data_IF_453425896110
#
_entry.id   IF_453425896110
#
_cell.length_a   1.000
_cell.length_b   1.000
_cell.length_c   1.000
_cell.angle_alpha   90.00
_cell.angle_beta   90.00
_cell.angle_gamma   90.00
#
_symmetry.space_group_name_H-M   'P 1'
#
loop_
_entity.id
_entity.type
_entity.pdbx_description
1 polymer ?
#
# COMPACT_ATOMS: atom_id res chain seq x y z
N UNK A 1 20.04 9.98 -1.58
CA UNK A 1 21.03 9.41 -0.13
C UNK A 1 20.36 8.30 0.09
N UNK A 2 19.37 7.84 0.68
CA UNK A 2 18.87 6.40 0.54
C UNK A 2 19.39 5.45 -0.47
N UNK A 3 19.37 5.43 -1.62
CA UNK A 3 19.81 4.46 -2.51
C UNK A 3 21.16 4.41 -2.52
N UNK A 4 22.10 5.80 -2.44
CA UNK A 4 23.39 5.56 -2.42
C UNK A 4 23.68 4.98 -1.36
N UNK A 5 23.00 5.23 -0.47
CA UNK A 5 24.04 4.38 1.02
C UNK A 5 23.43 2.76 1.23
N UNK A 6 22.29 2.48 0.78
CA UNK A 6 22.46 0.90 0.35
C UNK A 6 22.58 0.16 -0.77
N UNK A 7 23.39 1.00 -1.44
CA UNK A 7 23.91 -0.04 -2.84
C UNK A 7 25.34 0.48 -2.86
N UNK A 8 26.13 1.27 -2.62
CA UNK A 8 27.57 2.11 -2.66
C UNK A 8 28.15 1.98 -1.14
N UNK A 9 27.23 2.04 0.59
CA UNK A 9 27.86 2.09 0.91
C UNK A 9 28.18 3.63 1.82
N UNK A 10 27.92 4.52 0.67
CA UNK A 10 28.58 5.63 1.03
C UNK A 10 27.49 6.69 0.46
N UNK A 11 27.39 8.05 1.12
CA UNK A 11 26.75 9.00 -0.17
C UNK A 11 27.34 10.35 0.48
N UNK A 12 27.63 11.17 -0.35
CA UNK A 12 28.46 12.49 -0.77
C UNK A 12 26.80 13.47 -0.97
N UNK A 13 26.44 14.30 -0.55
CA UNK A 13 24.86 14.99 -0.94
C UNK A 13 24.47 16.15 -0.26
N UNK A 14 24.86 17.52 -1.15
CA UNK A 14 25.07 18.70 -0.54
C UNK A 14 23.35 19.41 -1.17
N UNK A 15 22.20 19.06 -0.44
CA UNK A 15 21.04 19.70 -1.10
C UNK A 15 20.51 21.42 -0.31
N UNK A 16 19.47 21.62 -0.49
CA UNK A 16 18.78 22.98 -0.01
C UNK A 16 18.30 23.02 1.49
N UNK A 17 18.05 21.62 1.78
CA UNK A 17 17.41 21.47 3.18
C UNK A 17 18.60 20.27 3.91
N UNK A 18 19.22 19.49 3.39
CA UNK A 18 20.09 18.47 3.97
C UNK A 18 21.03 18.47 2.89
N UNK A 19 22.25 18.00 3.83
CA UNK A 19 23.78 17.75 3.96
C UNK A 19 24.16 16.50 4.51
N UNK A 20 24.65 15.46 3.36
CA UNK A 20 24.94 14.54 4.25
C UNK A 20 26.55 14.13 3.38
N UNK A 21 27.45 13.24 3.78
CA UNK A 21 28.47 12.88 4.18
C UNK A 21 29.30 11.67 4.97
N UNK A 22 28.21 10.80 4.45
CA UNK A 22 28.44 9.84 4.96
C UNK A 22 29.18 8.51 4.27
N UNK A 23 30.18 7.83 5.36
CA UNK A 23 31.57 6.22 4.79
C UNK A 23 30.95 5.57 5.28
N UNK A 24 30.91 3.98 5.08
CA UNK A 24 30.99 3.04 5.39
C UNK A 24 29.86 2.47 6.12
N UNK A 25 28.84 2.72 5.51
CA UNK A 25 27.30 1.83 5.68
C UNK A 25 27.44 0.70 5.73
N UNK A 26 27.64 -0.12 6.41
CA UNK A 26 28.12 -1.73 6.49
C UNK A 26 28.19 -2.35 7.58
N UNK A 27 27.84 -3.59 7.65
CA UNK A 27 28.49 -4.53 6.10
C UNK A 27 27.73 -4.00 5.19
N UNK A 28 26.86 -4.30 3.96
CA UNK A 28 26.50 -4.36 3.05
C UNK A 28 26.34 -5.62 2.19
N UNK A 29 25.03 -6.45 1.90
CA UNK A 29 25.25 -7.58 1.75
C UNK A 29 25.30 -7.90 0.22
N UNK A 30 25.20 -9.28 -0.41
CA UNK A 30 25.86 -8.93 -1.71
C UNK A 30 25.16 -8.80 -2.70
N UNK A 31 23.59 -8.45 -2.33
CA UNK A 31 22.74 -7.53 -2.93
C UNK A 31 21.95 -6.83 -2.27
N UNK A 32 21.91 -5.33 -2.73
CA UNK A 32 21.15 -4.01 -2.19
C UNK A 32 19.57 -4.62 -1.56
N UNK A 33 19.63 -4.09 -1.00
CA UNK A 33 18.08 -4.48 -0.04
C UNK A 33 16.79 -3.53 -1.58
N UNK A 34 15.82 -4.09 -1.76
CA UNK A 34 14.75 -3.24 -2.43
C UNK A 34 14.20 -1.86 -1.16
N UNK A 35 14.31 -0.80 -2.24
CA UNK A 35 13.57 0.05 -1.91
C UNK A 35 12.38 0.27 -2.12
N UNK A 36 11.49 0.35 -1.21
CA UNK A 36 10.22 0.23 -0.83
C UNK A 36 9.24 1.17 -0.59
N UNK A 37 8.56 1.83 -1.40
CA UNK A 37 7.91 2.91 -1.09
C UNK A 37 6.71 3.40 -0.66
N UNK A 38 5.99 3.73 0.23
CA UNK A 38 4.55 3.36 0.38
C UNK A 38 3.89 5.33 -0.74
N UNK A 39 3.37 5.47 -1.61
CA UNK A 39 2.64 6.80 -2.24
C UNK A 39 0.76 6.54 -2.10
N UNK A 40 0.87 8.14 -1.60
CA UNK A 40 -0.45 8.01 -0.89
C UNK A 40 -1.26 9.54 -1.15
N UNK A 41 -0.46 10.49 -2.31
CA UNK A 41 -0.34 11.51 -3.28
C UNK A 41 0.14 11.92 -4.44
N UNK A 42 -0.70 12.95 -5.61
CA UNK A 42 -0.03 12.57 -6.55
C UNK A 42 1.56 13.68 -6.33
N UNK A 43 1.49 14.39 -5.39
CA UNK A 43 2.62 14.31 -5.22
C UNK A 43 4.13 13.46 -4.62
N UNK A 44 3.60 12.69 -3.71
CA UNK A 44 4.55 11.54 -3.33
C UNK A 44 4.75 10.49 -4.67
N UNK A 45 3.62 10.21 -5.32
CA UNK A 45 3.93 9.51 -6.80
C UNK A 45 4.72 10.18 -7.48
N UNK A 46 4.80 11.62 -8.01
CA UNK A 46 5.79 11.75 -9.24
C UNK A 46 7.27 11.63 -8.68
N UNK A 47 7.21 12.24 -7.14
CA UNK A 47 8.58 12.82 -6.85
C UNK A 47 9.52 11.59 -6.08
N UNK A 48 8.98 10.01 -5.87
CA UNK A 48 9.07 9.25 -5.08
C UNK A 48 9.05 7.58 -5.54
N UNK A 49 8.19 7.58 -6.63
CA UNK A 49 8.14 6.25 -7.75
C UNK A 49 9.55 6.27 -8.27
N UNK A 50 9.97 7.27 -8.97
CA UNK A 50 11.48 7.41 -9.93
C UNK A 50 12.75 6.62 -9.30
N UNK A 51 12.66 6.68 -8.12
CA UNK A 51 13.53 5.70 -7.06
C UNK A 51 13.17 4.59 -6.51
N UNK A 52 12.19 4.27 -6.27
CA UNK A 52 11.76 2.87 -6.09
C UNK A 52 11.82 1.98 -6.49
N UNK A 53 12.06 0.51 -6.21
CA UNK A 53 12.17 -0.83 -6.99
C UNK A 53 10.77 -1.49 -6.78
N UNK A 54 9.58 -1.03 -5.60
CA UNK A 54 8.53 -1.55 -5.38
C UNK A 54 7.52 -0.71 -5.11
N UNK A 55 6.28 0.03 -5.37
CA UNK A 55 5.24 0.96 -4.68
C UNK A 55 4.51 0.20 -3.92
N UNK A 56 4.46 0.73 -2.98
CA UNK A 56 3.35 0.30 -1.85
C UNK A 56 1.76 1.52 -2.41
N UNK A 57 0.98 1.30 -3.09
CA UNK A 57 -0.41 2.36 -2.72
C UNK A 57 -0.75 2.29 -1.35
N UNK A 58 -0.88 3.24 -0.94
CA UNK A 58 -1.88 4.06 0.18
C UNK A 58 -3.24 4.82 -0.27
N UNK A 59 -4.12 4.19 -0.79
CA UNK A 59 -5.55 4.78 -1.31
C UNK A 59 -6.13 5.52 -0.40
N UNK A 60 -6.30 4.94 0.93
CA UNK A 60 -6.43 5.33 1.79
C UNK A 60 -6.08 6.90 2.63
N UNK A 61 -4.81 6.99 2.29
CA UNK A 61 -3.86 8.19 2.59
C UNK A 61 -4.92 9.93 3.33
N UNK A 62 -5.97 9.86 2.43
CA UNK A 62 -6.69 10.90 3.05
C UNK A 62 -7.68 10.73 4.33
N UNK A 63 -7.84 9.03 4.79
CA UNK A 63 -8.64 8.33 6.01
C UNK A 63 -7.84 8.65 7.32
N UNK A 64 -6.50 9.16 7.04
CA UNK A 64 -5.00 8.82 7.72
C UNK A 64 -4.71 10.38 8.28
N UNK A 65 -5.32 11.01 7.66
CA UNK A 65 -4.22 13.13 7.99
C UNK A 65 -4.63 13.31 9.10
N UNK A 66 -5.47 13.21 9.67
CA UNK A 66 -5.40 13.53 11.63
C UNK A 66 -4.84 12.80 12.20
N UNK A 67 -4.28 11.77 12.13
CA UNK A 67 -3.31 10.55 13.27
C UNK A 67 -4.15 9.92 13.52
N UNK A 68 -5.73 9.82 12.94
CA UNK A 68 -6.72 8.80 13.30
C UNK A 68 -7.30 7.99 12.08
N UNK A 69 -7.86 6.67 12.17
CA UNK A 69 -8.43 6.83 11.41
C UNK A 69 -9.73 6.93 11.00
N UNK A 70 -10.52 7.66 9.96
CA UNK A 70 -11.49 8.15 9.56
C UNK A 70 -12.14 6.89 8.96
N UNK A 71 -13.24 6.55 9.27
CA UNK A 71 -13.69 5.37 8.20
C UNK A 71 -14.59 5.83 7.42
N UNK A 72 -15.38 7.28 8.08
CA UNK A 72 -16.41 7.48 6.60
C UNK A 72 -15.57 8.59 5.79
N UNK A 73 -14.40 8.62 5.54
CA UNK A 73 -13.25 9.84 5.01
C UNK A 73 -13.03 7.90 4.02
N UNK A 74 -13.01 7.15 4.65
CA UNK A 74 -12.27 6.07 3.83
C UNK A 74 -13.36 4.99 2.90
N UNK A 75 -14.79 4.85 3.68
CA UNK A 75 -16.38 4.25 3.06
C UNK A 75 -16.40 5.34 1.64
N UNK A 76 -15.93 6.65 1.38
CA UNK A 76 -16.18 7.55 0.51
C UNK A 76 -14.99 7.43 -0.94
N UNK A 77 -13.91 6.43 -0.85
CA UNK A 77 -13.04 6.25 -1.61
C UNK A 77 -13.57 5.57 -3.12
N UNK A 78 -13.75 6.37 -4.26
CA UNK A 78 -13.89 5.48 -5.22
C UNK A 78 -12.66 4.56 -5.63
N UNK A 79 -13.42 3.43 -6.46
CA UNK A 79 -12.23 2.86 -6.99
C UNK A 79 -11.51 3.46 -8.28
N UNK A 80 -12.07 4.39 -9.04
CA UNK A 80 -11.45 5.44 -9.94
C UNK A 80 -10.30 6.17 -9.34
N UNK A 81 -10.22 6.13 -7.58
CA UNK A 81 -8.77 6.53 -6.91
C UNK A 81 -7.66 5.88 -7.40
N UNK A 82 -8.21 4.57 -6.86
CA UNK A 82 -6.86 3.63 -7.13
C UNK A 82 -6.61 3.34 -8.10
N UNK A 83 -7.39 3.16 -9.61
CA UNK A 83 -7.06 2.55 -10.55
C UNK A 83 -6.59 3.98 -11.51
N UNK A 84 -6.60 5.70 -10.98
CA UNK A 84 -5.79 6.76 -11.38
C UNK A 84 -4.52 6.46 -10.56
N UNK A 85 -4.32 5.99 -9.58
CA UNK A 85 -3.24 6.02 -8.77
C UNK A 85 -2.20 4.95 -9.34
N UNK A 86 -2.67 3.83 -10.22
CA UNK A 86 -1.70 2.85 -10.66
C UNK A 86 -1.44 3.35 -11.93
N UNK A 87 -2.52 3.91 -13.00
CA UNK A 87 -2.05 4.71 -14.16
C UNK A 87 -0.61 5.48 -13.75
N UNK A 88 -0.87 6.19 -12.51
CA UNK A 88 0.27 7.13 -12.23
C UNK A 88 1.17 6.65 -12.50
N UNK A 89 1.40 6.05 -11.79
CA UNK A 89 2.47 5.20 -10.98
C UNK A 89 3.62 4.09 -12.14
N UNK A 90 2.63 3.78 -13.16
CA UNK A 90 3.45 2.86 -14.36
C UNK A 90 3.37 3.86 -15.36
N UNK A 91 2.74 5.08 -15.75
CA UNK A 91 3.33 5.78 -16.57
C UNK A 91 4.74 6.51 -15.92
N UNK A 92 4.98 6.65 -15.12
CA UNK A 92 6.27 7.06 -14.24
C UNK A 92 7.11 5.89 -14.61
N UNK A 93 7.17 4.72 -13.85
CA UNK A 93 7.89 3.58 -14.23
C UNK A 93 7.11 2.07 -14.57
N UNK A 94 6.87 2.20 -15.61
CA UNK A 94 6.61 0.77 -16.53
C UNK A 94 6.52 -0.35 -16.09
N UNK A 95 5.66 -1.06 -15.64
CA UNK A 95 6.19 -2.86 -15.35
C UNK A 95 6.87 -3.02 -13.43
N UNK A 96 6.95 -1.39 -12.97
CA UNK A 96 6.99 -1.61 -11.67
C UNK A 96 6.10 -2.17 -10.41
N UNK A 97 6.64 -3.22 -9.34
CA UNK A 97 6.03 -3.91 -9.23
C UNK A 97 4.69 -3.09 -8.03
N UNK A 98 3.83 -3.57 -7.42
CA UNK A 98 2.89 -3.01 -7.08
C UNK A 98 2.51 -3.47 -5.96
N UNK A 99 2.34 -2.76 -4.43
CA UNK A 99 1.58 -3.35 -3.61
C UNK A 99 0.61 -2.98 -3.30
N UNK A 100 -0.19 -2.89 -2.09
CA UNK A 100 -1.30 -2.31 -1.77
C UNK A 100 -1.58 -2.58 0.55
N UNK A 101 -1.68 -1.02 0.42
CA UNK A 101 -2.14 -1.51 2.50
C UNK A 101 -3.62 -1.81 2.29
N UNK A 102 -3.98 -3.07 2.66
CA UNK A 102 -5.22 -3.12 2.73
C UNK A 102 -6.01 -3.32 4.24
N UNK A 103 -6.62 -2.23 4.45
CA UNK A 103 -7.86 -2.52 6.07
C UNK A 103 -8.82 -3.66 5.67
N UNK A 104 -9.44 -4.55 5.95
CA UNK A 104 -10.39 -5.68 6.43
C UNK A 104 -10.51 -6.24 7.17
N UNK A 105 -11.74 -7.11 7.43
CA UNK A 105 -12.12 -7.77 8.01
C UNK A 105 -13.04 -8.73 7.48
N UNK A 106 -12.80 -10.13 7.73
CA UNK A 106 -13.54 -11.04 6.99
C UNK A 106 -14.17 -11.89 8.31
N UNK A 107 -15.86 -11.86 8.32
CA UNK A 107 -16.73 -13.03 9.08
C UNK A 107 -18.17 -12.31 8.89
N UNK A 108 -19.13 -13.27 9.39
CA UNK A 108 -20.45 -13.01 9.51
C UNK A 108 -21.10 -12.69 10.71
N UNK A 109 -19.92 -12.17 11.84
CA UNK A 109 -20.30 -11.83 13.12
C UNK A 109 -21.02 -10.09 12.69
N UNK A 110 -21.46 -9.46 13.92
CA UNK A 110 -22.23 -8.33 13.91
C UNK A 110 -21.37 -7.28 13.81
N UNK A 111 -19.97 -7.54 14.22
CA UNK A 111 -19.18 -6.75 14.18
C UNK A 111 -18.76 -6.08 12.44
N UNK A 112 -18.36 -7.36 12.31
CA UNK A 112 -18.07 -6.96 10.73
C UNK A 112 -19.17 -6.67 9.68
N UNK A 113 -20.50 -7.20 9.97
CA UNK A 113 -21.36 -6.46 8.73
C UNK A 113 -21.80 -5.23 9.33
N UNK A 114 -21.84 -4.58 10.31
CA UNK A 114 -21.63 -3.36 10.66
C UNK A 114 -20.23 -2.38 9.55
N UNK A 115 -19.11 -3.03 9.99
CA UNK A 115 -18.02 -2.33 8.93
C UNK A 115 -18.47 -2.77 7.75
N UNK A 116 -18.96 -3.63 7.48
CA UNK A 116 -19.11 -3.86 5.65
C UNK A 116 -20.34 -2.66 5.04
N UNK A 117 -21.38 -2.08 5.94
CA UNK A 117 -22.57 -1.24 5.86
C UNK A 117 -21.57 0.10 6.01
N UNK A 118 -20.58 0.29 6.80
CA UNK A 118 -20.20 1.35 6.96
C UNK A 118 -19.39 1.83 5.46
N UNK A 119 -18.73 0.85 5.22
CA UNK A 119 -17.83 0.95 3.82
C UNK A 119 -18.53 0.96 2.61
N UNK A 120 -20.05 0.44 2.60
CA UNK A 120 -20.83 0.64 1.40
C UNK A 120 -20.07 -0.64 0.19
N UNK A 121 -20.53 0.25 -0.76
CA UNK A 121 -19.70 -0.56 -2.47
C UNK A 121 -18.75 0.18 -3.17
N UNK A 122 -17.68 1.21 -2.43
CA UNK A 122 -17.31 2.00 -2.60
C UNK A 122 -15.46 0.97 -2.79
N UNK A 123 -14.38 1.20 -2.86
CA UNK A 123 -13.38 0.56 -2.99
C UNK A 123 -13.24 -0.30 -1.97
N UNK A 124 -12.97 0.18 -0.66
CA UNK A 124 -13.00 -0.69 1.07
C UNK A 124 -13.80 -0.97 1.09
N UNK A 125 -15.11 -1.48 0.44
CA UNK A 125 -16.26 -1.99 0.87
C UNK A 125 -16.35 -3.40 0.43
N UNK A 126 -15.29 -4.00 -0.84
CA UNK A 126 -14.82 -4.63 -1.10
C UNK A 126 -14.13 -5.91 -0.18
N UNK A 127 -13.59 -4.99 0.92
CA UNK A 127 -12.35 -5.50 1.50
C UNK A 127 -13.14 -6.24 3.65
N UNK A 128 -14.34 -5.87 3.16
CA UNK A 128 -15.38 -6.14 4.55
C UNK A 128 -16.85 -6.71 4.38
N UNK A 129 -16.64 -8.12 4.94
CA UNK A 129 -17.84 -8.81 5.25
C UNK A 129 -17.79 -10.02 4.90
N UNK A 130 -18.12 -11.10 4.30
CA UNK A 130 -17.78 -12.27 4.37
C UNK A 130 -16.45 -12.93 3.50
N UNK A 131 -15.82 -13.78 4.08
CA UNK A 131 -14.51 -14.22 3.75
C UNK A 131 -14.11 -14.64 2.14
N UNK A 132 -15.53 -14.95 1.70
CA UNK A 132 -15.57 -15.24 0.28
C UNK A 132 -15.66 -13.58 -0.58
N UNK A 133 -16.57 -13.00 -0.11
CA UNK A 133 -16.20 -11.21 -0.59
C UNK A 133 -15.04 -10.76 -0.34
N UNK A 134 -14.24 -11.09 0.83
CA UNK A 134 -12.91 -10.06 0.86
C UNK A 134 -12.06 -10.81 -0.05
N UNK A 135 -12.10 -12.10 0.43
CA UNK A 135 -11.17 -12.72 -1.00
C UNK A 135 -11.48 -12.60 -2.46
N UNK A 136 -12.72 -12.00 -2.57
CA UNK A 136 -13.11 -11.93 -4.25
C UNK A 136 -12.29 -10.35 -4.53
N UNK A 137 -12.63 -9.56 -3.19
CA UNK A 137 -12.04 -8.48 -3.57
C UNK A 137 -10.19 -8.33 -3.66
N UNK A 138 -9.47 -9.23 -2.96
CA UNK A 138 -8.32 -9.37 -3.32
C UNK A 138 -7.71 -9.95 -4.68
N UNK A 139 -8.55 -10.93 -5.14
CA UNK A 139 -8.61 -11.30 -6.52
C UNK A 139 -8.61 -9.78 -7.53
N UNK A 140 -9.89 -9.59 -7.60
CA UNK A 140 -9.99 -7.76 -7.72
C UNK A 140 -8.86 -7.27 -7.82
N UNK A 141 -7.84 -6.69 -6.83
CA UNK A 141 -6.65 -5.93 -7.08
C UNK A 141 -5.95 -7.00 -7.60
N UNK A 142 -5.75 -8.19 -7.46
CA UNK A 142 -4.82 -8.84 -8.74
C UNK A 142 -4.89 -8.72 -10.09
N UNK A 143 -5.84 -8.20 -10.78
CA UNK A 143 -6.92 -8.46 -12.23
C UNK A 143 -6.24 -6.92 -12.35
N UNK A 144 -6.01 -5.76 -11.03
CA UNK A 144 -5.67 -4.60 -11.53
C UNK A 144 -4.23 -4.19 -11.56
N UNK A 145 -3.85 -5.18 -11.15
CA UNK A 145 -1.89 -5.33 -11.21
C UNK A 145 -1.59 -5.37 -10.02
N UNK A 146 -1.77 -5.48 -8.62
CA UNK A 146 -1.77 -4.88 -7.39
C UNK A 146 -1.41 -7.01 -7.09
N UNK A 147 0.13 -7.30 -7.38
CA UNK A 147 0.76 -7.97 -7.54
C UNK A 147 0.84 -8.52 -5.78
N UNK A 148 1.06 -7.59 -4.49
CA UNK A 148 1.47 -7.74 -3.48
C UNK A 148 -0.01 -7.14 -2.07
N UNK A 149 -0.79 -7.75 -1.74
CA UNK A 149 -1.72 -7.22 -0.83
C UNK A 149 -0.98 -7.30 0.91
N UNK A 150 -0.92 -6.11 1.51
CA UNK A 150 -0.30 -5.99 2.66
C UNK A 150 -1.80 -6.14 4.06
N UNK A 151 -2.17 -7.24 4.26
CA UNK A 151 -3.84 -7.31 4.98
C UNK A 151 -3.25 -6.67 6.55
N UNK A 152 -4.29 -5.69 6.85
CA UNK A 152 -4.69 -5.26 8.46
C UNK A 152 -5.75 -5.61 8.91
N UNK A 153 -6.24 -6.55 9.53
CA UNK A 153 -7.38 -6.91 9.60
C UNK A 153 -7.69 -6.47 11.69
N UNK A 154 -9.32 -6.06 11.07
CA UNK A 154 -9.52 -5.38 12.61
C UNK A 154 -9.84 -6.52 13.69
N UNK A 155 -9.72 -8.14 13.03
CA UNK A 155 -9.99 -8.98 13.92
C UNK A 155 -8.84 -10.02 13.42
N UNK A 156 -8.26 -10.41 14.28
CA UNK A 156 -6.93 -11.57 13.90
C UNK A 156 -7.19 -12.83 13.04
N UNK A 157 -8.61 -13.30 13.59
CA UNK A 157 -9.39 -14.06 13.19
C UNK A 157 -9.59 -14.61 11.48
N UNK A 158 -9.65 -13.20 11.17
CA UNK A 158 -10.12 -13.10 9.27
C UNK A 158 -8.74 -13.29 8.94
N UNK A 159 -7.57 -13.60 8.82
CA UNK A 159 -6.51 -13.98 8.39
C UNK A 159 -6.66 -15.28 8.21
N UNK A 160 -7.22 -16.12 9.34
CA UNK A 160 -7.70 -17.88 9.15
C UNK A 160 -8.75 -18.10 8.54
N UNK A 161 -9.36 -17.29 8.49
CA UNK A 161 -10.71 -17.53 7.48
C UNK A 161 -10.56 -17.17 5.82
N UNK A 162 -10.00 -16.07 5.84
CA UNK A 162 -9.14 -15.99 4.16
C UNK A 162 -8.09 -17.19 3.75
N UNK A 163 -7.29 -17.66 4.49
CA UNK A 163 -5.87 -18.39 4.01
C UNK A 163 -6.61 -19.33 2.71
N UNK A 164 -7.15 -20.41 3.28
CA UNK A 164 -7.86 -21.45 2.55
C UNK A 164 -8.53 -20.88 1.53
N UNK A 165 -8.83 -19.61 1.08
CA UNK A 165 -9.87 -19.06 -0.16
C UNK A 165 -8.89 -18.46 -1.19
N UNK A 166 -7.41 -18.13 -0.36
CA UNK A 166 -6.30 -17.43 -1.27
C UNK A 166 -5.33 -18.51 -1.70
N UNK A 167 -4.75 -19.32 -0.82
CA UNK A 167 -3.75 -20.45 -1.38
C UNK A 167 -3.85 -21.73 -1.66
#
# INVERSE_FOLDING_TARGET
IVRSLITEGTCSFNGSYYSVNAKNLGPLGDEPPLLIGSVGGSRTVREVTPFLDRVEIKASSASTRGGKLDLQVMANIPESHLLSMIEKVQAIRPGIELGMFVLCNAGNDEFTKGLEQTMGDNLYGRFFGSPEKVAEGLKWLAEQGISRAQLSPFDDASLDRLAPLLL
#
